data_IF_642868803420
#
_entry.id   IF_642868803420
#
_cell.length_a   1.000
_cell.length_b   1.000
_cell.length_c   1.000
_cell.angle_alpha   90.00
_cell.angle_beta   90.00
_cell.angle_gamma   90.00
#
_symmetry.space_group_name_H-M   'P 1'
#
loop_
_entity.id
_entity.type
_entity.pdbx_description
1 polymer ?
#
# COMPACT_ATOMS: atom_id res chain seq x y z
N UNK A 1 -13.52 16.72 -29.13
CA UNK A 1 -12.53 17.88 -29.15
C UNK A 1 -12.92 18.57 -28.26
N UNK A 2 -12.55 18.62 -26.58
CA UNK A 2 -12.44 19.86 -25.91
C UNK A 2 -11.70 20.96 -25.92
N UNK A 3 -12.82 22.08 -26.44
CA UNK A 3 -11.66 23.45 -26.46
C UNK A 3 -10.80 23.69 -24.95
N UNK A 4 -9.73 23.70 -25.05
CA UNK A 4 -8.89 24.83 -24.39
C UNK A 4 -9.51 26.11 -23.67
N UNK A 5 -9.56 26.03 -22.29
CA UNK A 5 -10.02 27.40 -21.43
C UNK A 5 -9.33 28.17 -21.19
N UNK A 6 -8.64 29.02 -22.86
CA UNK A 6 -8.05 30.08 -23.02
C UNK A 6 -8.60 31.21 -21.79
N UNK A 7 -7.33 31.55 -20.76
CA UNK A 7 -8.02 32.88 -19.96
C UNK A 7 -8.23 34.30 -20.65
N UNK A 8 -8.77 34.90 -20.33
CA UNK A 8 -9.12 35.98 -21.09
C UNK A 8 -8.21 37.53 -19.97
N UNK A 9 -7.05 38.02 -21.55
CA UNK A 9 -5.83 38.85 -20.78
C UNK A 9 -6.38 40.17 -21.45
N UNK A 10 -6.62 40.49 -20.19
CA UNK A 10 -7.08 42.44 -20.51
C UNK A 10 -5.82 42.88 -21.45
N UNK A 11 -6.13 43.02 -22.58
CA UNK A 11 -5.41 43.89 -23.04
C UNK A 11 -5.25 45.43 -23.66
N UNK A 12 -6.08 46.19 -22.41
CA UNK A 12 -6.71 47.19 -22.46
C UNK A 12 -5.98 48.54 -21.75
N UNK A 13 -4.61 48.73 -21.93
CA UNK A 13 -4.01 49.97 -21.39
C UNK A 13 -3.01 50.45 -22.06
N UNK A 14 -3.18 50.01 -23.61
CA UNK A 14 -2.29 50.86 -24.65
C UNK A 14 -2.79 51.52 -25.65
N UNK A 15 -4.17 51.32 -26.48
CA UNK A 15 -4.20 52.01 -27.27
C UNK A 15 -5.86 53.02 -26.82
N UNK A 16 -5.35 54.21 -27.05
CA UNK A 16 -6.50 55.12 -27.39
C UNK A 16 -7.33 55.28 -28.80
N UNK A 17 -8.15 55.85 -29.42
CA UNK A 17 -8.40 56.42 -30.09
C UNK A 17 -9.70 57.30 -30.00
N UNK A 18 -9.83 58.42 -29.93
CA UNK A 18 -10.25 59.70 -31.13
C UNK A 18 -12.08 59.43 -30.77
N UNK A 19 -13.29 60.66 -30.50
CA UNK A 19 -14.10 60.89 -30.35
C UNK A 19 -14.44 62.19 -30.13
N UNK A 20 -14.35 63.00 -31.38
CA UNK A 20 -15.68 64.18 -31.70
C UNK A 20 -16.88 63.99 -31.78
N UNK A 21 -18.41 65.31 -32.41
CA UNK A 21 -18.29 66.51 -31.30
C UNK A 21 -19.22 66.69 -30.99
N UNK A 22 -19.88 67.93 -30.45
CA UNK A 22 -20.95 68.71 -30.10
C UNK A 22 -21.59 68.94 -28.24
N UNK A 23 -22.05 70.58 -28.20
CA UNK A 23 -21.85 71.91 -29.36
C UNK A 23 -21.62 72.90 -27.78
N UNK A 24 -21.09 74.09 -28.59
CA UNK A 24 -21.21 75.53 -27.97
C UNK A 24 -21.99 76.27 -27.18
N UNK A 25 -21.66 77.10 -26.28
CA UNK A 25 -21.22 78.54 -26.45
C UNK A 25 -20.37 79.05 -25.80
N UNK A 26 -19.84 79.99 -26.55
CA UNK A 26 -18.40 81.16 -25.60
C UNK A 26 -19.15 82.12 -24.99
N UNK A 27 -18.51 82.74 -24.34
CA UNK A 27 -17.47 83.67 -24.62
C UNK A 27 -15.62 84.32 -23.66
N UNK A 28 -15.32 84.20 -24.79
CA UNK A 28 -13.36 85.45 -24.55
C UNK A 28 -13.15 85.99 -23.10
N UNK A 29 -12.48 86.86 -22.82
CA UNK A 29 -10.95 86.33 -22.82
C UNK A 29 -10.08 87.09 -21.28
N UNK A 30 -9.17 86.91 -21.00
CA UNK A 30 -8.08 87.78 -20.63
C UNK A 30 -6.76 86.62 -19.76
N UNK A 31 -5.55 87.19 -20.42
CA UNK A 31 -4.76 87.34 -19.28
C UNK A 31 -3.36 86.80 -19.57
N UNK A 32 -2.80 87.77 -20.27
CA UNK A 32 -1.11 87.07 -20.25
C UNK A 32 -0.37 88.36 -19.17
N UNK A 33 1.04 87.86 -19.02
CA UNK A 33 2.00 87.05 -19.18
C UNK A 33 2.35 86.21 -18.08
N UNK A 34 3.60 85.60 -18.46
CA UNK A 34 5.35 85.85 -18.00
C UNK A 34 6.29 85.30 -18.17
N UNK A 35 7.16 85.58 -18.95
CA UNK A 35 8.15 84.98 -19.39
C UNK A 35 9.67 84.54 -18.30
N UNK A 36 9.49 83.22 -17.55
CA UNK A 36 10.48 83.02 -16.51
C UNK A 36 11.77 82.34 -17.32
N UNK A 37 12.49 82.90 -18.20
CA UNK A 37 14.12 81.84 -18.19
C UNK A 37 14.78 81.40 -16.58
N UNK A 38 15.18 80.30 -16.99
CA UNK A 38 16.34 79.80 -16.06
C UNK A 38 16.49 78.33 -16.10
N UNK A 39 18.01 78.67 -16.97
CA UNK A 39 18.90 77.75 -17.02
C UNK A 39 20.20 78.27 -16.02
N UNK A 40 20.75 77.67 -15.52
CA UNK A 40 21.53 77.01 -15.78
C UNK A 40 22.50 75.23 -15.29
N UNK A 41 22.84 74.45 -15.64
CA UNK A 41 23.27 73.57 -14.99
C UNK A 41 23.04 71.55 -15.23
N UNK A 42 23.97 71.40 -16.18
CA UNK A 42 23.79 69.68 -15.89
C UNK A 42 23.35 69.01 -16.71
N UNK A 43 22.36 69.37 -17.32
CA UNK A 43 21.74 68.21 -18.70
C UNK A 43 22.65 67.51 -19.01
N UNK A 44 23.26 65.82 -19.11
CA UNK A 44 23.76 64.98 -19.84
C UNK A 44 23.06 65.20 -21.11
N UNK A 45 23.36 66.07 -22.52
CA UNK A 45 22.98 65.85 -23.72
C UNK A 45 23.14 64.53 -24.50
N UNK A 46 22.12 63.42 -24.15
CA UNK A 46 22.22 61.98 -24.44
C UNK A 46 22.15 62.53 -25.90
N UNK A 47 23.46 61.93 -26.99
CA UNK A 47 23.00 61.73 -28.72
C UNK A 47 21.94 60.70 -28.63
N UNK A 48 21.28 60.75 -29.68
CA UNK A 48 20.19 59.58 -30.48
C UNK A 48 21.37 58.05 -30.11
N UNK A 49 22.65 58.31 -30.43
CA UNK A 49 23.04 56.89 -30.56
C UNK A 49 23.52 56.64 -28.92
N UNK A 50 23.73 57.65 -28.30
CA UNK A 50 24.01 56.85 -26.38
C UNK A 50 23.04 56.21 -25.98
N UNK A 51 21.23 56.97 -26.29
CA UNK A 51 20.25 56.35 -26.01
C UNK A 51 20.37 54.92 -27.15
N UNK A 52 20.45 54.82 -28.58
CA UNK A 52 20.50 53.35 -28.75
C UNK A 52 21.46 52.22 -28.28
N UNK A 53 22.61 52.52 -28.43
CA UNK A 53 23.70 52.14 -27.33
C UNK A 53 23.03 51.81 -25.88
N UNK A 54 22.41 52.29 -25.33
CA UNK A 54 21.66 52.10 -23.62
C UNK A 54 20.76 50.80 -23.81
N UNK A 55 19.81 51.50 -25.02
CA UNK A 55 18.86 50.72 -25.02
C UNK A 55 19.31 49.04 -25.35
N UNK A 56 20.06 48.94 -26.60
CA UNK A 56 20.31 47.53 -27.13
C UNK A 56 20.98 46.80 -25.76
N UNK A 57 22.44 47.60 -25.32
CA UNK A 57 22.94 46.98 -23.38
C UNK A 57 21.70 46.56 -22.70
N UNK A 58 20.54 47.44 -22.88
CA UNK A 58 19.80 46.83 -21.78
C UNK A 58 18.74 45.78 -22.21
N UNK A 59 18.40 45.76 -23.39
CA UNK A 59 17.97 44.66 -24.71
C UNK A 59 18.60 43.36 -24.07
N UNK A 60 19.43 43.35 -24.60
CA UNK A 60 20.60 41.94 -24.50
C UNK A 60 21.07 41.89 -23.03
N UNK A 61 20.89 42.89 -21.92
CA UNK A 61 20.90 42.23 -20.80
C UNK A 61 19.61 41.54 -20.41
N UNK A 62 18.26 41.92 -20.90
CA UNK A 62 16.84 41.31 -20.49
C UNK A 62 16.44 39.93 -21.23
N UNK A 63 17.38 40.32 -22.32
CA UNK A 63 17.23 38.72 -23.27
C UNK A 63 18.05 37.62 -22.96
N UNK A 64 19.24 37.85 -22.02
CA UNK A 64 20.21 36.93 -21.33
C UNK A 64 19.46 36.34 -20.30
N UNK A 65 18.72 37.03 -19.32
CA UNK A 65 18.33 36.94 -18.49
C UNK A 65 16.89 35.77 -18.70
N UNK A 66 16.07 36.68 -19.39
CA UNK A 66 14.87 35.59 -19.99
C UNK A 66 15.09 34.46 -20.44
N UNK A 67 16.54 34.28 -21.32
CA UNK A 67 17.05 32.81 -21.80
C UNK A 67 17.24 32.22 -20.55
N UNK A 68 18.01 32.96 -19.60
CA UNK A 68 18.33 31.87 -18.25
C UNK A 68 16.92 31.73 -17.97
N UNK A 69 16.36 32.60 -17.49
CA UNK A 69 14.84 32.02 -16.47
C UNK A 69 14.09 31.28 -17.40
N UNK A 70 13.94 31.22 -18.62
CA UNK A 70 13.12 29.72 -19.41
C UNK A 70 14.32 28.63 -19.35
N UNK A 71 15.69 28.85 -19.41
CA UNK A 71 16.65 27.54 -19.38
C UNK A 71 16.00 27.13 -18.35
N UNK A 72 16.34 27.89 -16.77
CA UNK A 72 16.19 27.09 -15.41
C UNK A 72 14.53 26.59 -15.16
N UNK A 73 13.19 26.95 -15.55
CA UNK A 73 12.27 26.87 -15.55
C UNK A 73 11.99 25.48 -16.79
N UNK A 74 12.75 25.15 -17.40
CA UNK A 74 12.36 23.88 -18.42
C UNK A 74 13.28 22.76 -17.63
N UNK A 75 14.71 22.89 -16.75
CA UNK A 75 15.36 21.86 -16.40
C UNK A 75 14.57 21.83 -14.83
N UNK A 76 14.03 22.73 -14.23
CA UNK A 76 13.25 22.49 -13.10
C UNK A 76 12.02 21.45 -13.71
N UNK A 77 11.56 22.13 -14.05
CA UNK A 77 10.17 21.20 -15.06
C UNK A 77 10.55 19.59 -15.57
N UNK A 78 11.49 19.52 -16.08
CA UNK A 78 11.98 18.74 -16.76
C UNK A 78 12.28 17.47 -15.48
N UNK A 79 13.40 17.80 -14.69
CA UNK A 79 13.64 16.79 -13.11
C UNK A 79 12.20 17.30 -12.44
N UNK A 80 11.48 17.43 -12.33
CA UNK A 80 10.21 17.08 -11.59
C UNK A 80 9.32 16.30 -12.26
N UNK A 81 9.34 16.48 -13.49
CA UNK A 81 8.67 15.46 -14.27
C UNK A 81 9.55 14.04 -14.45
N UNK A 82 10.22 14.18 -14.19
CA UNK A 82 11.71 12.54 -14.52
C UNK A 82 11.15 12.32 -12.91
N UNK A 83 11.18 13.26 -11.65
CA UNK A 83 10.63 12.72 -10.11
C UNK A 83 9.22 12.03 -10.32
N UNK A 84 8.20 12.80 -10.91
CA UNK A 84 6.89 12.40 -10.81
C UNK A 84 6.76 11.14 -11.23
N UNK A 85 8.21 10.80 -12.93
CA UNK A 85 7.29 9.55 -13.12
C UNK A 85 7.75 8.35 -12.72
N UNK A 86 9.32 8.67 -11.97
CA UNK A 86 9.75 7.35 -11.42
C UNK A 86 9.48 7.12 -10.25
N UNK A 87 8.95 8.08 -9.51
CA UNK A 87 8.22 7.27 -8.19
C UNK A 87 6.79 6.99 -8.70
N UNK A 88 5.65 7.36 -9.72
CA UNK A 88 4.99 6.08 -9.88
C UNK A 88 5.51 4.87 -10.54
N UNK A 89 7.12 5.06 -11.37
CA UNK A 89 7.00 3.94 -11.66
C UNK A 89 7.59 2.56 -10.32
N UNK A 90 8.38 3.51 -9.66
CA UNK A 90 8.28 2.68 -8.39
C UNK A 90 7.71 2.61 -7.38
N UNK A 91 6.17 2.80 -7.26
CA UNK A 91 4.88 2.65 -6.44
C UNK A 91 4.34 1.53 -7.20
N UNK A 92 3.97 1.79 -8.91
CA UNK A 92 3.70 0.28 -9.77
C UNK A 92 4.64 -0.90 -9.41
N UNK A 93 5.40 -0.70 -9.17
CA UNK A 93 6.77 -1.88 -9.04
C UNK A 93 6.53 -2.37 -7.70
N UNK A 94 6.78 -1.52 -6.75
CA UNK A 94 6.43 -2.04 -5.10
C UNK A 94 5.14 -2.72 -5.34
N UNK A 95 4.04 -1.96 -6.05
CA UNK A 95 2.59 -2.98 -5.66
C UNK A 95 2.59 -4.30 -6.01
N UNK A 96 3.03 -4.56 -7.10
CA UNK A 96 3.47 -5.46 -8.58
C UNK A 96 4.24 -6.28 -7.50
N UNK A 97 5.57 -6.05 -6.75
CA UNK A 97 6.35 -7.24 -6.19
C UNK A 97 5.65 -7.66 -4.79
N UNK A 98 4.51 -6.79 -4.12
CA UNK A 98 3.88 -6.68 -3.00
C UNK A 98 3.05 -7.37 -3.22
N UNK A 99 2.19 -7.58 -4.22
CA UNK A 99 1.56 -8.61 -5.01
C UNK A 99 1.78 -9.79 -5.38
N UNK A 100 3.16 -10.42 -5.62
CA UNK A 100 3.53 -11.53 -5.99
C UNK A 100 4.17 -11.77 -4.71
N UNK A 101 4.26 -11.22 -3.67
CA UNK A 101 5.28 -11.92 -2.70
C UNK A 101 4.38 -12.62 -1.50
N UNK A 102 2.94 -11.57 -1.81
CA UNK A 102 1.33 -12.73 -1.41
C UNK A 102 0.55 -13.32 -2.32
N UNK A 103 1.24 -13.53 -3.44
CA UNK A 103 0.32 -15.14 -4.22
C UNK A 103 1.81 -16.07 -3.31
N UNK A 104 2.98 -15.96 -3.64
CA UNK A 104 3.92 -16.86 -3.38
C UNK A 104 4.01 -17.42 -1.47
N UNK A 105 3.28 -16.55 -0.88
CA UNK A 105 3.43 -16.71 0.36
C UNK A 105 2.29 -17.35 0.67
N UNK A 106 0.99 -16.91 -0.24
CA UNK A 106 -0.28 -18.05 -0.22
C UNK A 106 -0.10 -19.42 -1.12
N UNK A 107 0.65 -19.54 -2.18
CA UNK A 107 1.44 -20.90 -3.01
C UNK A 107 1.95 -21.29 -1.94
N UNK A 108 2.97 -21.36 -1.20
CA UNK A 108 3.79 -21.48 -0.08
C UNK A 108 2.78 -22.36 0.66
N UNK A 109 2.05 -21.90 1.48
CA UNK A 109 1.55 -21.72 2.81
C UNK A 109 0.31 -23.17 2.31
N UNK A 110 -0.06 -23.15 0.66
CA UNK A 110 -1.12 -24.14 0.43
C UNK A 110 -0.36 -25.53 0.08
N UNK A 111 1.01 -25.33 -0.58
CA UNK A 111 2.13 -26.14 -0.62
C UNK A 111 2.47 -26.81 0.20
N UNK A 112 2.72 -26.30 1.60
CA UNK A 112 3.31 -26.87 3.16
C UNK A 112 1.58 -27.64 3.75
N UNK A 113 0.80 -27.21 3.21
CA UNK A 113 -0.61 -27.84 3.48
C UNK A 113 -0.66 -28.73 3.17
N UNK A 114 -0.58 -28.84 1.54
CA UNK A 114 -0.89 -30.61 0.95
C UNK A 114 0.59 -31.58 1.33
N UNK A 115 1.67 -30.94 0.81
CA UNK A 115 2.81 -31.68 2.30
C UNK A 115 2.20 -32.10 3.82
N UNK A 116 1.59 -31.48 4.42
CA UNK A 116 0.91 -31.87 5.99
C UNK A 116 0.44 -32.46 5.76
N UNK A 117 -1.06 -32.57 4.84
CA UNK A 117 -1.82 -33.28 4.41
C UNK A 117 -1.35 -34.82 4.73
N UNK A 118 -0.42 -34.85 3.28
CA UNK A 118 0.20 -36.09 3.29
C UNK A 118 0.66 -36.86 4.04
N UNK A 119 1.75 -36.11 5.01
CA UNK A 119 2.41 -36.50 6.08
C UNK A 119 1.99 -36.64 7.23
N UNK A 120 0.53 -36.32 7.77
CA UNK A 120 -0.55 -36.52 8.51
C UNK A 120 -1.33 -38.18 7.83
N UNK A 121 -1.39 -38.36 7.12
CA UNK A 121 -1.94 -39.77 6.80
C UNK A 121 -1.13 -40.62 6.44
N UNK A 122 0.40 -40.35 6.18
CA UNK A 122 1.23 -41.34 6.85
C UNK A 122 1.43 -41.90 8.05
N UNK A 123 1.58 -40.64 8.80
CA UNK A 123 1.59 -40.99 10.46
C UNK A 123 -0.32 -41.27 10.92
N UNK A 124 -0.51 -41.75 10.39
CA UNK A 124 -2.11 -42.23 10.79
C UNK A 124 -2.78 -41.17 11.40
N UNK A 125 -2.55 -40.10 11.21
CA UNK A 125 -3.61 -39.02 12.15
C UNK A 125 -4.38 -38.23 10.86
N UNK A 126 -5.71 -38.11 11.59
CA UNK A 126 -6.62 -38.01 10.82
C UNK A 126 -6.21 -36.16 9.80
N UNK A 127 -6.63 -36.19 8.76
CA UNK A 127 -6.94 -34.67 8.35
C UNK A 127 -6.87 -33.24 8.92
N UNK A 128 -8.24 -33.46 10.03
CA UNK A 128 -8.89 -32.57 10.80
C UNK A 128 -7.78 -31.85 11.55
N UNK A 129 -6.53 -32.32 12.06
CA UNK A 129 -5.33 -32.01 12.65
C UNK A 129 -4.61 -31.39 11.75
N UNK A 130 -4.81 -30.70 10.85
CA UNK A 130 -4.13 -30.23 9.69
C UNK A 130 -3.65 -28.63 10.38
N UNK A 131 -5.00 -28.40 10.93
CA UNK A 131 -5.01 -26.62 11.40
C UNK A 131 -4.39 -26.65 12.75
N UNK A 132 -4.62 -27.81 13.74
CA UNK A 132 -3.34 -27.55 14.86
C UNK A 132 -1.62 -28.05 14.76
N UNK A 133 -1.43 -28.93 13.58
CA UNK A 133 0.42 -29.17 13.82
C UNK A 133 1.00 -28.11 12.69
N UNK A 134 -0.17 -27.84 11.66
CA UNK A 134 0.52 -26.66 10.84
C UNK A 134 1.71 -25.14 11.12
N UNK A 135 3.05 -25.79 10.95
CA UNK A 135 3.67 -24.18 11.49
C UNK A 135 4.43 -23.40 10.42
N UNK A 136 4.88 -22.69 11.05
CA UNK A 136 5.77 -21.30 10.17
C UNK A 136 6.46 -22.17 8.80
N UNK A 137 6.87 -23.52 9.44
CA UNK A 137 8.01 -23.99 8.72
C UNK A 137 8.01 -25.71 8.57
N UNK A 138 8.23 -26.01 7.63
CA UNK A 138 8.26 -27.15 7.46
C UNK A 138 8.46 -28.45 8.59
N UNK A 139 9.57 -28.29 8.86
CA UNK A 139 10.38 -28.87 10.40
C UNK A 139 9.49 -28.40 11.91
N UNK A 140 8.89 -27.38 11.61
CA UNK A 140 8.37 -26.95 12.47
C UNK A 140 6.96 -27.73 12.71
N UNK A 141 6.39 -27.88 11.42
CA UNK A 141 4.96 -29.07 11.34
C UNK A 141 5.27 -30.30 11.67
N UNK A 142 6.26 -30.84 10.92
CA UNK A 142 6.96 -32.71 11.11
C UNK A 142 7.09 -32.48 12.90
N UNK A 143 7.68 -32.05 13.71
CA UNK A 143 7.97 -32.33 14.91
C UNK A 143 6.48 -32.12 15.63
N UNK A 144 5.31 -30.90 15.68
CA UNK A 144 4.05 -30.92 15.41
C UNK A 144 3.12 -32.03 15.45
N UNK A 145 3.38 -32.78 14.17
CA UNK A 145 2.78 -34.49 13.94
C UNK A 145 3.09 -35.03 14.45
N UNK A 146 4.73 -35.08 15.05
CA UNK A 146 4.97 -36.37 16.04
C UNK A 146 4.63 -36.58 17.45
N UNK A 147 4.84 -34.98 18.12
CA UNK A 147 4.16 -34.54 19.09
C UNK A 147 2.63 -35.16 18.99
N UNK A 148 2.00 -34.72 18.38
CA UNK A 148 0.29 -34.88 18.47
C UNK A 148 0.08 -36.69 18.62
N UNK A 149 1.14 -36.73 17.66
CA UNK A 149 0.85 -38.57 17.44
C UNK A 149 1.05 -39.49 18.60
N UNK A 150 2.43 -38.78 19.64
CA UNK A 150 2.55 -39.56 20.45
C UNK A 150 1.45 -39.52 22.02
N UNK A 151 1.24 -38.18 22.16
CA UNK A 151 0.13 -37.47 23.07
C UNK A 151 -1.04 -38.10 22.42
N UNK A 152 -1.48 -38.51 21.43
CA UNK A 152 -3.22 -38.82 20.50
C UNK A 152 -2.80 -40.69 21.18
N UNK A 153 -1.97 -40.91 20.84
CA UNK A 153 -1.26 -42.60 20.99
C UNK A 153 -1.56 -42.69 22.69
N UNK A 154 -0.77 -41.85 23.48
CA UNK A 154 -1.09 -42.46 24.32
C UNK A 154 -2.13 -42.54 25.42
N UNK A 155 -2.86 -40.93 25.00
CA UNK A 155 -4.61 -40.61 25.32
C UNK A 155 -5.36 -41.65 25.17
N UNK A 156 -5.51 -42.15 23.72
CA UNK A 156 -6.52 -43.17 23.16
C UNK A 156 -6.33 -44.48 23.78
N UNK A 157 -5.17 -44.56 23.98
CA UNK A 157 -4.51 -46.28 24.59
C UNK A 157 -5.08 -46.05 26.56
N UNK A 158 -4.75 -45.09 26.74
CA UNK A 158 -5.71 -44.62 28.42
C UNK A 158 -7.09 -45.28 28.14
N UNK A 159 -7.81 -44.19 27.16
CA UNK A 159 -8.79 -44.39 27.48
C UNK A 159 -9.86 -45.56 27.19
N UNK A 160 -9.29 -46.16 26.00
CA UNK A 160 -9.47 -47.61 25.36
C UNK A 160 -8.88 -48.79 27.07
N UNK A 161 -8.10 -49.19 27.86
CA UNK A 161 -7.50 -49.45 29.24
C UNK A 161 -8.91 -49.07 29.76
N UNK A 162 -8.99 -47.47 30.12
CA UNK A 162 -10.46 -47.50 30.89
C UNK A 162 -11.69 -48.01 30.66
N UNK A 163 -11.94 -47.87 29.25
CA UNK A 163 -13.31 -48.42 28.85
C UNK A 163 -12.81 -50.10 28.72
N UNK A 164 -11.96 -50.92 28.54
CA UNK A 164 -12.05 -52.20 28.79
C UNK A 164 -11.56 -52.24 30.28
N UNK A 165 -11.43 -51.69 31.47
CA UNK A 165 -11.49 -52.04 32.50
C UNK A 165 -13.18 -51.80 33.26
N UNK A 166 -14.31 -51.52 32.35
CA UNK A 166 -15.23 -51.56 32.65
C UNK A 166 -16.06 -52.63 32.75
N UNK A 167 -16.74 -52.20 34.11
CA UNK A 167 -17.40 -53.93 34.61
C UNK A 167 -16.91 -55.20 34.31
N UNK A 168 -16.59 -56.05 34.53
CA UNK A 168 -16.85 -57.49 34.05
C UNK A 168 -18.47 -57.66 34.36
N UNK A 169 -18.94 -58.31 33.36
CA UNK A 169 -20.62 -58.33 33.95
C UNK A 169 -20.63 -59.45 35.24
N UNK A 170 -21.73 -58.71 35.91
CA UNK A 170 -21.44 -59.21 37.18
C UNK A 170 -22.17 -60.64 37.33
N UNK A 171 -20.88 -61.96 37.05
CA UNK A 171 -20.91 -63.09 36.99
C UNK A 171 -22.28 -63.48 37.58
N UNK A 172 -23.38 -63.89 36.81
CA UNK A 172 -24.59 -64.01 37.49
C UNK A 172 -24.30 -64.38 39.28
N UNK A 173 -25.49 -63.43 39.22
CA UNK A 173 -25.93 -64.19 40.63
C UNK A 173 -26.83 -65.51 40.72
N UNK A 174 -26.38 -66.44 40.37
CA UNK A 174 -27.38 -67.66 40.51
C UNK A 174 -27.02 -68.50 41.15
N UNK A 175 -27.75 -67.84 42.43
CA UNK A 175 -27.39 -68.90 43.09
C UNK A 175 -27.85 -70.19 43.03
N UNK A 176 -26.68 -70.80 43.47
CA UNK A 176 -26.88 -72.48 43.16
C UNK A 176 -25.73 -72.87 43.51
N UNK A 177 -25.22 -73.51 44.90
CA UNK A 177 -24.39 -74.16 44.96
C UNK A 177 -25.08 -75.56 45.01
N UNK A 178 -24.05 -76.17 44.35
CA UNK A 178 -23.67 -78.04 44.27
C UNK A 178 -22.50 -77.66 43.54
N UNK A 179 -21.51 -77.48 44.16
CA UNK A 179 -19.97 -77.96 43.49
C UNK A 179 -20.21 -79.62 43.72
N UNK A 180 -19.42 -79.72 42.27
CA UNK A 180 -18.88 -81.43 42.17
C UNK A 180 -18.75 -81.91 43.07
N UNK A 181 -17.68 -81.34 43.74
CA UNK A 181 -17.21 -82.56 45.15
C UNK A 181 -18.32 -82.84 45.92
N UNK A 182 -19.05 -81.83 46.31
CA UNK A 182 -20.33 -81.59 47.38
C UNK A 182 -20.95 -82.86 47.28
N UNK A 183 -21.32 -83.30 45.51
CA UNK A 183 -22.28 -84.09 45.21
C UNK A 183 -21.16 -85.68 45.03
N UNK A 184 -20.32 -85.51 44.82
CA UNK A 184 -19.71 -86.84 44.78
C UNK A 184 -19.09 -87.22 46.17
N UNK A 185 -18.48 -86.35 47.13
CA UNK A 185 -18.80 -86.56 48.98
C UNK A 185 -20.20 -87.11 49.24
N UNK A 186 -21.31 -87.09 49.02
CA UNK A 186 -22.48 -87.59 49.45
C UNK A 186 -22.83 -88.57 48.88
N UNK A 187 -22.14 -89.25 47.44
CA UNK A 187 -22.45 -90.57 46.72
C UNK A 187 -21.95 -91.13 47.83
N UNK A 188 -20.58 -90.78 47.91
CA UNK A 188 -19.76 -92.02 49.15
C UNK A 188 -20.05 -91.81 50.46
N UNK A 189 -20.38 -91.54 50.70
CA UNK A 189 -21.30 -91.43 52.16
C UNK A 189 -22.28 -92.37 52.64
N UNK A 190 -23.11 -92.55 51.04
CA UNK A 190 -23.85 -93.56 51.31
C UNK A 190 -24.10 -95.18 50.74
N UNK A 191 -22.52 -95.14 50.45
CA UNK A 191 -22.15 -96.71 49.94
C UNK A 191 -21.85 -97.49 51.05
N UNK A 192 -21.25 -96.71 52.58
CA UNK A 192 -20.52 -97.45 53.34
C UNK A 192 -22.06 -97.45 54.57
#
# INVERSE_FOLDING_TARGET
>A
MEKEKLMPMNLQFFAEPSSEPEPTPEPEPEGKPDAGKGEPEGGKTFTRDDIAKMISAEKDKWQKEHEADVEEAKNEAAKLAKMSAKEREDAENKKKLDDIAKREANLNRRELEVATKTELVNSDLPESFLDVVIGKDAESTKENIKKVKELFDKEVQSEVTNRLKTDLPKAGSAAGGDSITARIQQNLSKIK
#
